data_IF_446922555429
#
_entry.id   IF_446922555429
#
_cell.length_a   1.000
_cell.length_b   1.000
_cell.length_c   1.000
_cell.angle_alpha   90.00
_cell.angle_beta   90.00
_cell.angle_gamma   90.00
#
_symmetry.space_group_name_H-M   'P 1'
#
loop_
_entity.id
_entity.type
_entity.pdbx_description
1 polymer ?
#
# COMPACT_ATOMS: atom_id res chain seq x y z
N UNK A 1 26.78 34.65 -0.28
CA UNK A 1 25.27 34.60 0.63
C UNK A 1 24.20 33.34 0.33
N UNK A 2 24.40 32.26 -0.98
CA UNK A 2 23.52 32.04 -1.34
C UNK A 2 23.36 30.32 -1.18
N UNK A 3 24.33 30.10 -0.74
CA UNK A 3 25.27 28.51 -0.56
C UNK A 3 24.16 28.34 1.03
N UNK A 4 24.23 28.84 1.83
CA UNK A 4 23.87 28.74 3.43
C UNK A 4 22.40 28.79 3.23
N UNK A 5 21.75 29.71 2.61
CA UNK A 5 20.22 29.80 2.63
C UNK A 5 19.54 28.44 1.74
N UNK A 6 20.38 27.47 0.78
CA UNK A 6 19.88 26.44 0.43
C UNK A 6 20.19 25.05 0.97
N UNK A 7 21.30 25.41 2.03
CA UNK A 7 21.45 24.06 3.31
C UNK A 7 20.17 24.45 4.18
N UNK A 8 20.01 25.72 4.68
CA UNK A 8 19.20 25.59 5.26
C UNK A 8 17.62 25.13 5.16
N UNK A 9 17.16 25.34 3.76
CA UNK A 9 15.95 24.96 3.46
C UNK A 9 15.84 23.47 2.89
N UNK A 10 16.76 22.91 3.00
CA UNK A 10 16.87 21.28 2.53
C UNK A 10 17.09 20.56 4.10
N UNK A 11 17.48 21.55 5.19
CA UNK A 11 17.46 21.06 6.31
C UNK A 11 16.40 21.03 7.03
N UNK A 12 15.51 22.42 6.97
CA UNK A 12 14.06 22.62 7.34
C UNK A 12 12.64 21.47 6.57
N UNK A 13 13.01 21.20 5.09
CA UNK A 13 12.09 20.23 4.55
C UNK A 13 12.41 18.35 4.40
N UNK A 14 13.57 18.14 5.13
CA UNK A 14 14.07 17.41 6.23
C UNK A 14 13.43 17.13 7.49
N UNK A 15 13.47 17.90 8.61
CA UNK A 15 13.01 17.76 9.58
C UNK A 15 11.44 17.98 9.50
N UNK A 16 10.91 18.84 8.66
CA UNK A 16 9.33 19.41 8.60
C UNK A 16 8.55 17.50 8.34
N UNK A 17 9.40 17.00 7.16
CA UNK A 17 9.10 15.49 6.97
C UNK A 17 9.21 14.83 7.53
N UNK A 18 9.94 14.82 8.74
CA UNK A 18 10.73 13.50 9.40
C UNK A 18 11.04 12.69 8.53
N UNK A 19 12.06 13.00 7.53
CA UNK A 19 12.68 12.23 6.60
C UNK A 19 13.71 10.99 6.95
N UNK A 20 14.29 11.61 8.22
CA UNK A 20 15.30 10.88 8.82
C UNK A 20 14.65 9.50 9.47
N UNK A 21 13.28 9.35 10.10
CA UNK A 21 12.35 8.32 10.56
C UNK A 21 11.86 7.59 9.74
N UNK A 22 11.01 8.41 8.42
CA UNK A 22 10.54 7.69 7.65
C UNK A 22 11.05 7.16 6.82
N UNK A 23 12.53 7.42 6.19
CA UNK A 23 13.69 7.27 4.84
C UNK A 23 13.68 5.83 5.08
N UNK A 24 14.17 4.86 6.20
CA UNK A 24 14.66 3.45 6.71
C UNK A 24 12.96 2.93 5.66
N UNK A 25 11.93 2.99 6.34
CA UNK A 25 10.38 2.05 5.95
C UNK A 25 10.18 2.69 4.53
N UNK A 26 10.70 3.54 3.64
CA UNK A 26 10.80 3.90 2.36
C UNK A 26 11.35 3.34 1.79
N UNK A 27 12.87 3.32 2.39
CA UNK A 27 13.53 2.19 1.29
C UNK A 27 13.23 1.26 1.51
N UNK A 28 12.93 0.33 2.27
CA UNK A 28 12.61 -0.87 2.50
C UNK A 28 11.58 -1.30 1.19
N UNK A 29 10.55 -0.32 1.74
CA UNK A 29 9.17 -0.98 0.44
C UNK A 29 9.37 -0.82 -0.78
N UNK A 30 10.11 0.64 -1.24
CA UNK A 30 10.83 0.48 -2.55
C UNK A 30 11.84 -0.95 -2.94
N UNK A 31 12.61 -1.34 -1.94
CA UNK A 31 13.18 -2.62 -1.86
C UNK A 31 12.81 -3.94 -2.73
N UNK A 32 10.99 -3.99 -2.11
CA UNK A 32 10.01 -4.89 -1.86
C UNK A 32 9.41 -4.48 -2.76
N UNK A 33 8.97 -3.57 -3.57
CA UNK A 33 7.94 -2.71 -4.60
C UNK A 33 8.96 -2.78 -6.11
N UNK A 34 10.19 -2.56 -6.01
CA UNK A 34 10.70 -2.72 -7.71
C UNK A 34 10.46 -0.49 -7.63
N UNK A 35 9.72 -0.37 -7.01
CA UNK A 35 9.49 0.90 -8.11
C UNK A 35 8.66 1.83 -6.43
N UNK A 36 8.84 3.32 -6.21
CA UNK A 36 8.13 4.43 -5.48
C UNK A 36 8.03 5.95 -6.27
N UNK A 37 6.93 6.14 -5.52
CA UNK A 37 6.79 7.59 -6.21
C UNK A 37 7.22 8.47 -5.23
N UNK A 38 8.05 9.60 -5.71
CA UNK A 38 7.81 11.21 -4.41
C UNK A 38 6.77 11.65 -5.14
N UNK A 39 5.90 12.51 -4.09
CA UNK A 39 4.98 13.71 -3.99
C UNK A 39 5.43 14.99 -3.37
N UNK A 40 5.73 15.91 -3.71
CA UNK A 40 6.11 17.31 -3.63
C UNK A 40 4.63 18.05 -3.76
N UNK A 41 3.69 18.00 -2.75
CA UNK A 41 2.93 19.03 -2.42
C UNK A 41 3.24 20.03 -1.93
N UNK A 42 3.12 21.63 -2.16
CA UNK A 42 3.69 22.69 -1.87
C UNK A 42 2.15 22.67 -0.60
N UNK A 43 2.57 23.44 0.41
CA UNK A 43 1.26 23.82 1.43
C UNK A 43 1.47 25.36 1.03
N UNK A 44 0.43 25.71 1.53
CA UNK A 44 0.17 27.37 1.75
C UNK A 44 0.95 28.58 2.36
N UNK A 45 1.51 27.71 3.34
CA UNK A 45 2.65 28.39 4.10
C UNK A 45 4.09 28.48 3.29
N UNK A 46 4.55 27.86 2.01
CA UNK A 46 5.57 27.67 1.40
C UNK A 46 6.75 26.38 2.10
N UNK A 47 5.57 25.97 3.01
CA UNK A 47 6.30 24.50 3.25
C UNK A 47 5.68 23.01 2.04
N UNK A 48 7.19 22.33 1.73
CA UNK A 48 6.99 21.53 0.73
C UNK A 48 6.64 20.10 2.11
N UNK A 49 5.44 19.45 1.61
CA UNK A 49 5.06 18.08 2.17
C UNK A 49 5.75 16.94 1.04
N UNK A 50 6.34 16.35 1.75
CA UNK A 50 6.96 15.24 0.76
C UNK A 50 6.18 14.07 1.45
N UNK A 51 5.29 13.09 0.44
CA UNK A 51 4.75 11.92 0.21
C UNK A 51 5.09 10.86 -0.51
N UNK A 52 5.33 9.68 -0.02
CA UNK A 52 5.98 8.30 -0.47
C UNK A 52 4.84 7.43 -0.81
N UNK A 53 4.34 6.79 -2.23
CA UNK A 53 3.39 5.82 -2.47
C UNK A 53 4.38 4.77 -2.98
N UNK A 54 3.54 3.47 -2.49
CA UNK A 54 3.63 2.75 -3.01
C UNK A 54 3.58 2.07 -4.18
N UNK A 55 3.76 0.76 -5.36
CA UNK A 55 3.35 0.48 -6.71
C UNK A 55 1.97 0.08 -6.86
N UNK A 56 1.50 -0.06 -5.58
CA UNK A 56 -0.19 0.15 -6.25
C UNK A 56 -0.88 1.46 -5.75
N UNK A 57 -0.35 2.20 -5.24
CA UNK A 57 -1.17 3.42 -4.85
C UNK A 57 -0.82 5.01 -5.93
N UNK A 58 -0.18 4.37 -7.12
CA UNK A 58 0.06 5.08 -8.23
C UNK A 58 0.15 4.63 -9.86
N UNK A 59 -0.24 5.44 -10.88
CA UNK A 59 0.18 5.62 -12.16
C UNK A 59 0.73 6.70 -12.22
N UNK A 60 1.89 6.00 -13.39
CA UNK A 60 2.05 7.54 -14.05
C UNK A 60 2.53 7.46 -15.73
N UNK A 61 1.91 8.13 -16.01
CA UNK A 61 1.98 8.63 -17.47
C UNK A 61 3.17 9.22 -18.03
N UNK A 62 3.85 8.74 -19.23
CA UNK A 62 5.06 9.35 -19.61
C UNK A 62 4.31 9.97 -21.14
N UNK A 63 4.65 11.30 -22.09
CA UNK A 63 4.99 11.72 -23.04
C UNK A 63 5.99 11.17 -23.72
N UNK A 64 5.49 11.56 -25.21
CA UNK A 64 6.14 10.80 -26.12
C UNK A 64 8.22 10.36 -25.89
N UNK A 65 8.49 11.86 -25.41
CA UNK A 65 9.63 12.35 -24.77
C UNK A 65 10.02 11.59 -23.40
N UNK A 66 9.10 10.88 -23.08
CA UNK A 66 9.42 9.93 -21.79
C UNK A 66 9.83 11.16 -20.23
N UNK A 67 8.78 12.29 -20.54
CA UNK A 67 8.86 13.35 -19.74
C UNK A 67 7.09 12.62 -18.68
N UNK A 68 7.49 12.76 -17.70
CA UNK A 68 5.84 12.69 -16.91
C UNK A 68 4.72 13.76 -16.92
N UNK A 69 3.77 13.18 -18.46
CA UNK A 69 2.33 14.25 -18.06
C UNK A 69 0.98 14.39 -17.10
N UNK A 70 1.03 13.20 -16.81
CA UNK A 70 -0.17 12.73 -16.08
C UNK A 70 0.38 11.61 -14.44
N UNK A 71 0.10 12.17 -13.57
CA UNK A 71 0.31 10.92 -12.10
C UNK A 71 -0.77 11.18 -11.70
N UNK A 72 -1.52 9.66 -11.79
CA UNK A 72 -2.60 9.10 -10.77
C UNK A 72 -2.41 8.72 -9.40
N UNK A 73 -2.93 8.90 -8.39
CA UNK A 73 -2.32 8.49 -7.00
C UNK A 73 -3.82 8.06 -6.73
N UNK A 74 -3.79 6.75 -5.70
CA UNK A 74 -4.85 6.67 -5.21
C UNK A 74 -4.42 6.03 -3.72
N UNK A 75 -5.22 6.75 -2.67
CA UNK A 75 -5.00 6.30 -1.19
C UNK A 75 -6.17 6.56 -0.15
N UNK A 76 -5.75 5.79 0.38
CA UNK A 76 -7.59 6.13 1.72
C UNK A 76 -6.49 6.58 2.94
N UNK A 77 -7.86 7.11 3.60
CA UNK A 77 -7.25 7.24 5.26
C UNK A 77 -8.92 7.41 5.93
N UNK A 78 -8.53 7.10 7.56
CA UNK A 78 -9.47 6.86 7.90
C UNK A 78 -10.22 8.00 8.95
N UNK A 79 -11.56 8.49 8.09
CA UNK A 79 -12.00 9.79 9.23
C UNK A 79 -12.65 9.07 10.90
N UNK A 80 -12.08 10.62 11.65
CA UNK A 80 -12.14 10.21 12.81
C UNK A 80 -14.05 10.93 12.79
N UNK A 81 -14.81 9.90 13.26
CA UNK A 81 -16.15 10.73 13.65
C UNK A 81 -16.26 11.51 14.81
N UNK A 82 -15.95 12.83 14.71
CA UNK A 82 -15.97 13.65 16.06
C UNK A 82 -17.47 13.84 16.57
N UNK A 83 -18.03 13.08 16.11
CA UNK A 83 -19.43 13.57 16.47
C UNK A 83 -20.33 12.47 17.90
N UNK A 84 -19.76 11.18 18.32
CA UNK A 84 -20.24 11.19 18.89
C UNK A 84 -19.32 10.78 20.76
N UNK A 85 -18.25 11.23 20.54
CA UNK A 85 -17.01 11.16 21.90
C UNK A 85 -17.11 9.50 22.32
N UNK A 86 -17.50 8.48 20.96
CA UNK A 86 -17.02 7.30 21.63
C UNK A 86 -15.63 6.57 20.56
N UNK A 87 -15.29 5.65 21.26
CA UNK A 87 -14.22 5.13 20.83
C UNK A 87 -14.29 4.65 19.19
N UNK A 88 -13.81 5.13 19.20
CA UNK A 88 -13.67 4.93 16.94
C UNK A 88 -13.51 3.33 16.55
N UNK A 89 -13.22 2.27 17.50
CA UNK A 89 -13.51 1.03 17.67
C UNK A 89 -14.47 0.01 17.70
N UNK A 90 -15.47 0.59 18.09
CA UNK A 90 -16.79 0.36 18.04
C UNK A 90 -17.66 0.54 16.53
N UNK A 91 -17.75 1.66 15.64
CA UNK A 91 -18.24 1.81 14.77
C UNK A 91 -17.25 1.88 13.69
N UNK A 92 -17.42 0.90 12.71
CA UNK A 92 -16.70 0.82 11.31
C UNK A 92 -16.41 1.68 11.05
N UNK A 93 -14.83 1.50 10.70
CA UNK A 93 -13.75 2.70 10.30
C UNK A 93 -14.36 2.90 9.29
N UNK A 94 -14.79 4.39 8.80
CA UNK A 94 -15.21 4.90 7.78
C UNK A 94 -13.97 5.43 7.42
N UNK A 95 -13.29 4.49 6.33
CA UNK A 95 -12.25 5.39 5.14
C UNK A 95 -12.88 5.78 4.43
N UNK A 96 -12.45 6.70 3.51
CA UNK A 96 -12.69 7.59 2.82
C UNK A 96 -11.48 6.92 1.56
N UNK A 97 -11.81 6.94 0.45
CA UNK A 97 -10.83 6.87 -0.72
C UNK A 97 -10.49 8.70 -1.72
N UNK A 98 -9.64 8.67 -1.82
CA UNK A 98 -9.06 9.58 -2.36
C UNK A 98 -8.24 9.53 -4.22
N UNK A 99 -8.92 9.81 -4.96
CA UNK A 99 -7.84 9.71 -6.24
C UNK A 99 -7.60 11.34 -6.64
N UNK A 100 -6.60 11.07 -6.96
CA UNK A 100 -5.51 12.46 -7.12
C UNK A 100 -4.98 12.66 -8.38
N UNK A 101 -5.70 13.16 -9.52
CA UNK A 101 -4.80 13.13 -11.25
C UNK A 101 -4.23 14.75 -11.02
N UNK A 102 -2.77 14.45 -11.20
CA UNK A 102 -2.06 16.07 -11.39
C UNK A 102 -1.26 15.61 -12.54
N UNK A 103 -1.97 17.12 -13.31
CA UNK A 103 -0.80 17.11 -14.79
C UNK A 103 -0.50 18.59 -14.64
N UNK A 104 0.61 18.95 -15.62
CA UNK A 104 1.25 20.12 -15.80
C UNK A 104 0.09 21.59 -15.32
N UNK A 105 -0.84 21.52 -15.93
CA UNK A 105 -1.90 22.73 -15.51
C UNK A 105 -2.85 22.68 -14.78
N UNK A 106 -3.23 20.97 -14.20
CA UNK A 106 -4.56 20.74 -13.32
C UNK A 106 -3.55 19.80 -12.13
N UNK A 107 -4.82 20.00 -11.11
CA UNK A 107 -4.47 19.17 -9.78
C UNK A 107 -6.07 18.66 -9.96
N UNK A 108 -6.38 17.28 -9.58
CA UNK A 108 -8.13 17.29 -9.58
C UNK A 108 -7.92 16.46 -8.00
N UNK A 109 -8.70 16.39 -7.19
CA UNK A 109 -9.28 15.31 -6.16
C UNK A 109 -10.62 15.08 -6.39
N UNK A 110 -10.78 13.80 -6.03
CA UNK A 110 -11.98 12.80 -6.06
C UNK A 110 -11.93 12.41 -4.69
N UNK A 111 -12.87 12.56 -3.75
CA UNK A 111 -13.17 11.67 -2.81
C UNK A 111 -14.34 10.54 -2.68
N UNK A 112 -14.32 9.65 -2.38
CA UNK A 112 -15.16 8.62 -2.47
C UNK A 112 -15.44 8.15 -0.80
N UNK A 113 -16.34 7.47 -0.53
CA UNK A 113 -16.84 6.62 0.57
C UNK A 113 -16.21 4.69 -0.19
N UNK A 114 -16.22 4.78 -1.31
CA UNK A 114 -16.02 3.37 -1.74
C UNK A 114 -14.60 3.40 -2.65
N UNK A 115 -14.05 2.16 -2.83
CA UNK A 115 -12.54 2.35 -3.94
C UNK A 115 -12.53 2.72 -4.74
N UNK A 116 -11.81 3.38 -5.01
CA UNK A 116 -11.53 4.16 -6.28
C UNK A 116 -10.61 3.25 -7.25
N UNK A 117 -10.58 3.36 -8.93
CA UNK A 117 -9.82 2.64 -9.70
C UNK A 117 -9.16 4.06 -9.98
N UNK A 118 -8.24 3.30 -10.94
CA UNK A 118 -7.31 4.02 -12.03
C UNK A 118 -8.07 4.03 -12.79
N UNK A 119 -8.76 3.40 -13.17
CA UNK A 119 -9.63 3.73 -14.77
C UNK A 119 -10.96 4.24 -14.78
N UNK A 120 -11.38 4.60 -14.00
CA UNK A 120 -12.55 6.07 -13.69
C UNK A 120 -11.78 6.86 -14.35
N UNK A 121 -13.02 7.11 -15.87
CA UNK A 121 -12.58 8.98 -16.34
C UNK A 121 -12.75 10.12 -15.38
N UNK A 122 -12.26 10.83 -15.36
CA UNK A 122 -12.64 12.15 -14.37
C UNK A 122 -14.03 13.00 -15.17
N UNK A 123 -15.16 12.72 -14.40
CA UNK A 123 -16.36 12.84 -14.58
C UNK A 123 -17.26 12.32 -14.59
N UNK A 124 -17.16 10.48 -14.16
CA UNK A 124 -18.21 9.41 -14.65
C UNK A 124 -19.34 9.75 -12.73
N UNK A 125 -19.59 10.69 -13.04
CA UNK A 125 -20.80 10.82 -11.69
C UNK A 125 -20.38 10.81 -10.27
N UNK A 126 -19.21 11.11 -10.31
CA UNK A 126 -18.70 10.85 -8.38
C UNK A 126 -19.05 12.21 -8.22
N UNK A 127 -19.78 12.46 -6.92
CA UNK A 127 -19.73 13.43 -6.05
C UNK A 127 -18.82 14.00 -5.29
N UNK A 128 -18.35 15.28 -5.84
CA UNK A 128 -17.17 15.40 -4.91
C UNK A 128 -15.62 15.14 -5.48
N UNK A 129 -15.65 15.41 -6.68
CA UNK A 129 -14.65 16.19 -7.53
C UNK A 129 -14.11 17.60 -7.44
N UNK A 130 -13.16 18.00 -6.99
CA UNK A 130 -12.53 19.57 -6.43
C UNK A 130 -10.98 19.33 -7.78
N UNK A 131 -11.49 20.51 -9.05
CA UNK A 131 -10.36 20.89 -9.68
C UNK A 131 -10.05 22.41 -9.34
N UNK A 132 -8.22 22.36 -9.16
CA UNK A 132 -7.73 23.41 -9.08
C UNK A 132 -6.27 23.07 -10.21
N UNK A 133 -6.17 24.76 -10.43
CA UNK A 133 -4.48 25.04 -11.44
C UNK A 133 -3.89 24.78 -10.73
N UNK A 134 -2.52 23.76 -10.92
CA UNK A 134 -1.28 23.46 -10.84
C UNK A 134 -0.05 25.13 -11.16
N UNK A 135 -0.40 25.47 -9.97
CA UNK A 135 0.36 26.60 -9.95
C UNK A 135 1.98 26.81 -9.97
N UNK A 136 2.22 25.42 -10.16
CA UNK A 136 3.60 25.40 -10.68
C UNK A 136 3.99 25.05 -12.00
N UNK A 137 3.11 24.62 -12.85
CA UNK A 137 3.21 24.32 -14.59
C UNK A 137 4.07 22.97 -14.43
N UNK A 138 4.38 22.38 -13.70
CA UNK A 138 4.88 20.98 -14.45
C UNK A 138 4.24 19.59 -13.01
N UNK A 139 4.54 18.59 -13.32
CA UNK A 139 3.97 17.42 -12.19
C UNK A 139 5.36 17.47 -11.15
N UNK A 140 4.87 17.94 -9.83
CA UNK A 140 5.78 17.90 -8.84
C UNK A 140 5.75 16.18 -8.37
N UNK A 141 6.59 15.46 -9.13
CA UNK A 141 6.40 13.67 -8.69
C UNK A 141 7.82 13.63 -9.42
N UNK A 142 8.27 12.29 -8.46
CA UNK A 142 9.48 11.98 -8.74
C UNK A 142 9.32 10.43 -8.84
N UNK A 143 9.41 9.60 -9.75
CA UNK A 143 9.16 7.92 -9.73
C UNK A 143 10.62 7.75 -9.28
N UNK A 144 11.06 6.77 -8.62
CA UNK A 144 12.31 6.43 -8.87
C UNK A 144 11.79 4.24 -8.64
N UNK A 145 13.09 4.11 -9.82
CA UNK A 145 13.25 2.79 -10.06
C UNK A 145 14.41 1.76 -9.49
N UNK A 146 14.08 0.78 -8.71
CA UNK A 146 14.53 -0.29 -8.62
C UNK A 146 15.11 -0.96 -9.79
N UNK A 147 16.44 -1.23 -10.22
CA UNK A 147 16.94 -2.26 -11.31
C UNK A 147 15.60 -2.28 -12.44
N UNK A 148 15.43 -0.94 -13.45
CA UNK A 148 14.97 -0.80 -14.13
C UNK A 148 14.78 -1.83 -15.43
N UNK A 149 13.38 -2.17 -15.72
CA UNK A 149 13.68 -3.23 -17.18
C UNK A 149 14.06 -2.38 -18.34
N UNK A 150 14.12 -3.55 -19.20
CA UNK A 150 14.82 -2.41 -20.48
C UNK A 150 13.83 -1.50 -20.81
N UNK A 151 12.72 -1.61 -21.08
CA UNK A 151 11.82 0.04 -20.88
C UNK A 151 11.98 1.12 -20.46
N UNK A 152 12.76 0.92 -19.12
CA UNK A 152 12.28 1.74 -18.17
C UNK A 152 11.33 2.30 -17.52
N UNK A 153 10.37 1.78 -17.83
CA UNK A 153 9.14 1.95 -17.27
C UNK A 153 8.62 1.28 -15.72
N UNK A 154 9.51 0.02 -15.75
CA UNK A 154 8.87 -0.65 -14.35
C UNK A 154 10.05 -0.90 -13.74
N UNK A 155 10.02 -1.20 -12.47
CA UNK A 155 11.19 -1.55 -11.75
C UNK A 155 10.90 -2.93 -10.93
N UNK A 156 12.17 -3.73 -10.69
CA UNK A 156 12.33 -4.95 -10.50
C UNK A 156 12.49 -4.67 -8.59
N UNK A 157 11.82 -5.48 -7.96
CA UNK A 157 12.16 -5.68 -6.78
C UNK A 157 12.99 -6.69 -6.25
N UNK A 158 13.83 -6.55 -5.09
CA UNK A 158 14.64 -7.47 -4.84
C UNK A 158 14.80 -8.59 -5.15
N UNK A 159 13.49 -9.28 -4.58
CA UNK A 159 13.02 -9.71 -3.93
C UNK A 159 11.97 -11.19 -5.28
N UNK A 160 12.17 -10.15 -6.34
CA UNK A 160 11.30 -10.38 -7.42
C UNK A 160 11.62 -12.37 -7.98
N UNK A 161 13.17 -11.90 -8.12
CA UNK A 161 13.72 -13.28 -8.98
C UNK A 161 13.10 -14.66 -7.64
N UNK A 162 13.49 -14.34 -6.41
CA UNK A 162 13.00 -15.02 -5.35
C UNK A 162 11.59 -16.17 -5.41
N UNK A 163 10.50 -14.78 -5.80
CA UNK A 163 9.03 -15.29 -5.60
C UNK A 163 8.60 -16.34 -5.65
N UNK A 164 8.94 -17.07 -7.01
CA UNK A 164 8.44 -18.76 -7.12
C UNK A 164 9.12 -19.62 -5.92
N UNK A 165 10.34 -19.35 -5.53
CA UNK A 165 10.92 -20.34 -4.54
C UNK A 165 10.12 -20.51 -3.18
N UNK A 166 10.15 -18.61 -2.48
CA UNK A 166 9.31 -18.33 -1.50
C UNK A 166 7.89 -19.09 -1.79
N UNK A 167 7.01 -18.60 -2.62
CA UNK A 167 5.90 -19.18 -3.24
C UNK A 167 5.83 -21.06 -2.77
N UNK A 168 6.67 -21.55 -3.59
CA UNK A 168 6.67 -22.92 -3.80
C UNK A 168 7.42 -23.50 -1.77
N UNK A 169 8.13 -22.98 -1.36
CA UNK A 169 8.62 -22.82 0.23
C UNK A 169 6.84 -22.96 0.77
N UNK A 170 6.20 -21.71 0.70
CA UNK A 170 5.09 -21.39 1.62
C UNK A 170 3.95 -22.90 1.49
N UNK A 171 3.76 -23.32 0.05
CA UNK A 171 2.72 -24.40 -0.36
C UNK A 171 3.52 -25.50 0.46
N UNK A 172 4.88 -25.75 0.46
CA UNK A 172 5.51 -27.13 1.39
C UNK A 172 5.31 -27.14 2.40
N UNK A 173 5.32 -25.71 3.03
CA UNK A 173 5.16 -25.60 5.01
C UNK A 173 3.45 -25.98 5.36
N UNK A 174 3.19 -25.41 4.45
CA UNK A 174 1.52 -25.53 4.42
C UNK A 174 0.68 -27.03 4.28
N UNK A 175 1.46 -27.53 3.16
CA UNK A 175 1.53 -29.42 3.11
C UNK A 175 1.71 -30.06 4.73
N UNK A 176 3.08 -29.75 4.90
CA UNK A 176 3.58 -30.38 5.97
C UNK A 176 2.65 -30.37 7.03
N UNK A 177 1.84 -28.73 7.99
CA UNK A 177 1.39 -29.08 8.85
C UNK A 177 -0.21 -29.42 8.22
N UNK A 178 -1.09 -29.55 7.12
CA UNK A 178 -2.18 -29.87 7.21
C UNK A 178 -1.72 -31.51 7.33
N UNK A 179 -0.76 -32.29 6.63
CA UNK A 179 0.07 -34.03 6.76
C UNK A 179 -0.08 -33.86 8.61
N UNK A 180 0.83 -33.10 9.30
CA UNK A 180 0.65 -32.96 10.95
C UNK A 180 -0.75 -33.01 11.52
N UNK A 181 -1.62 -32.18 10.95
CA UNK A 181 -2.85 -31.85 11.52
C UNK A 181 -3.56 -33.60 11.24
N UNK A 182 -3.44 -34.00 10.45
CA UNK A 182 -3.93 -35.29 9.44
C UNK A 182 -3.77 -36.40 10.46
N UNK A 183 -2.37 -36.15 10.44
CA UNK A 183 -1.93 -37.86 11.11
C UNK A 183 -1.90 -37.20 12.82
N UNK A 184 -1.73 -36.38 13.20
CA UNK A 184 -1.23 -35.65 14.80
C UNK A 184 -2.75 -35.87 15.08
N UNK A 185 -4.00 -36.25 14.62
CA UNK A 185 -5.19 -35.89 15.13
C UNK A 185 -5.91 -37.47 14.19
N UNK A 186 -5.40 -38.92 14.78
CA UNK A 186 -6.23 -39.53 13.58
C UNK A 186 -7.23 -39.73 13.44
N UNK A 187 -8.42 -39.83 13.00
CA UNK A 187 -9.41 -40.08 13.12
C UNK A 187 -9.84 -41.95 13.26
N UNK A 188 -10.09 -42.00 14.66
CA UNK A 188 -10.33 -43.69 14.88
C UNK A 188 -11.47 -44.03 14.02
N UNK A 189 -11.11 -44.78 12.44
CA UNK A 189 -12.39 -45.05 11.98
C UNK A 189 -12.34 -46.83 12.40
N UNK A 190 -13.21 -47.19 13.14
CA UNK A 190 -13.55 -48.70 13.54
C UNK A 190 -14.97 -49.06 12.82
N UNK A 191 -14.65 -50.40 11.91
CA UNK A 191 -15.94 -51.14 11.54
C UNK A 191 -17.02 -52.06 12.27
N UNK A 192 -16.48 -51.73 13.28
CA UNK A 192 -17.61 -52.04 14.94
C UNK A 192 -18.61 -50.81 14.65
N UNK A 193 -19.66 -51.08 15.53
CA UNK A 193 -20.65 -50.41 16.11
C UNK A 193 -19.87 -49.52 17.49
N UNK A 194 -20.14 -48.48 17.32
CA UNK A 194 -19.99 -47.56 18.24
C UNK A 194 -20.26 -48.14 19.92
N UNK A 195 -21.30 -49.10 19.70
CA UNK A 195 -21.64 -49.42 21.18
C UNK A 195 -20.23 -50.87 21.52
N UNK A 196 -19.68 -51.11 21.22
CA UNK A 196 -18.82 -52.35 21.07
C UNK A 196 -17.37 -51.74 21.69
N UNK A 197 -17.10 -50.33 21.53
CA UNK A 197 -15.92 -49.04 21.63
C UNK A 197 -16.01 -48.48 22.70
N UNK A 198 -17.73 -48.38 23.27
CA UNK A 198 -17.60 -47.91 25.13
C UNK A 198 -17.64 -48.97 25.48
N UNK A 199 -17.90 -50.53 25.43
CA UNK A 199 -17.17 -51.37 26.15
C UNK A 199 -16.51 -51.69 26.63
N UNK A 200 -15.29 -51.44 25.07
CA UNK A 200 -14.29 -51.73 25.40
C UNK A 200 -13.33 -50.71 26.01
N UNK A 201 -14.13 -49.62 26.25
CA UNK A 201 -13.20 -48.23 26.51
C UNK A 201 -13.25 -48.31 28.53
N UNK A 202 -14.44 -48.89 28.95
CA UNK A 202 -14.94 -49.13 30.17
C UNK A 202 -14.23 -50.03 31.03
N UNK A 203 -13.43 -50.95 30.37
CA UNK A 203 -12.90 -52.22 30.57
C UNK A 203 -11.55 -51.69 31.23
N UNK A 204 -10.95 -50.63 30.57
CA UNK A 204 -10.15 -50.25 31.29
C UNK A 204 -9.70 -49.47 31.87
N UNK A 205 -10.80 -48.83 32.76
CA UNK A 205 -10.59 -47.69 33.73
C UNK A 205 -10.72 -48.00 35.14
N UNK A 206 -9.95 -49.32 35.51
CA UNK A 206 -10.44 -49.93 36.87
C UNK A 206 -8.41 -49.92 37.02
N UNK A 207 -7.58 -48.77 37.25
CA UNK A 207 -6.27 -49.04 37.90
C UNK A 207 -6.43 -47.22 38.72
#
# INVERSE_FOLDING_TARGET
>A
MHRLSRTRFLHDVVELNKLDIRFPAIIRNFLIDGCGLFYFRPDQKLKYQIYFFNKNQYRVFHDLNGQIEEVVIIYDYKVKNATLGLPSDVYGQNKRYVRLSITADTIQETESDSELSFEIEPGAGISGTTSRPNSLGFVPAVECLNKPNASGTDGEGDFDPFMEQIVLHNDMITNIAKNIEFFGNPTLISSRPRSDLVEAGDAGSTF
#
